data_IF_153780595448
#
_entry.id   IF_153780595448
#
_cell.length_a   1.000
_cell.length_b   1.000
_cell.length_c   1.000
_cell.angle_alpha   90.00
_cell.angle_beta   90.00
_cell.angle_gamma   90.00
#
_symmetry.space_group_name_H-M   'P 1'
#
loop_
_entity.id
_entity.type
_entity.pdbx_description
1 polymer ?
#
# COMPACT_ATOMS: atom_id res chain seq x y z
N UNK A 1 66.07 -47.46 -25.91
CA UNK A 1 64.10 -47.85 -25.88
C UNK A 1 63.62 -47.31 -25.02
N UNK A 2 62.78 -45.88 -25.16
CA UNK A 2 61.99 -45.28 -25.97
C UNK A 2 60.73 -45.14 -25.16
N UNK A 3 60.08 -43.83 -24.25
CA UNK A 3 59.19 -43.76 -23.50
C UNK A 3 58.94 -42.08 -23.73
N UNK A 4 58.21 -42.13 -24.45
CA UNK A 4 57.47 -40.76 -24.80
C UNK A 4 56.76 -40.70 -23.95
N UNK A 5 57.19 -38.82 -23.55
CA UNK A 5 55.90 -38.69 -21.93
C UNK A 5 54.71 -37.84 -22.76
N UNK A 6 53.81 -38.27 -23.24
CA UNK A 6 52.28 -37.54 -23.49
C UNK A 6 52.19 -36.80 -22.20
N UNK A 7 51.56 -34.84 -22.53
CA UNK A 7 51.62 -34.24 -21.61
C UNK A 7 49.92 -33.78 -22.01
N UNK A 8 48.59 -34.55 -21.06
CA UNK A 8 47.66 -34.52 -21.11
C UNK A 8 47.50 -32.77 -20.75
N UNK A 9 47.00 -31.91 -21.31
CA UNK A 9 46.41 -30.49 -21.12
C UNK A 9 45.18 -30.44 -20.63
N UNK A 10 45.16 -30.04 -19.27
CA UNK A 10 44.22 -30.12 -18.36
C UNK A 10 43.16 -28.70 -19.23
N UNK A 11 42.23 -28.90 -19.43
CA UNK A 11 40.70 -27.90 -20.09
C UNK A 11 40.48 -27.57 -18.87
N UNK A 12 40.37 -26.39 -18.64
CA UNK A 12 39.66 -26.02 -17.41
C UNK A 12 38.19 -25.51 -17.51
N UNK A 13 37.35 -26.46 -17.82
CA UNK A 13 35.44 -25.77 -17.81
C UNK A 13 35.84 -24.71 -17.23
N UNK A 14 35.47 -23.50 -17.62
CA UNK A 14 34.56 -22.80 -17.16
C UNK A 14 33.41 -22.87 -17.05
N UNK A 15 32.55 -23.35 -16.21
CA UNK A 15 31.16 -23.68 -15.25
C UNK A 15 30.77 -22.38 -15.53
N UNK A 16 29.85 -21.27 -16.36
CA UNK A 16 29.30 -20.41 -16.30
C UNK A 16 27.97 -20.35 -15.49
N UNK A 17 28.26 -19.84 -14.28
CA UNK A 17 26.86 -19.81 -13.49
C UNK A 17 25.81 -19.15 -13.67
N UNK A 18 24.85 -19.77 -14.72
CA UNK A 18 23.57 -18.94 -14.74
C UNK A 18 22.91 -18.24 -13.14
N UNK A 19 22.91 -17.13 -12.60
CA UNK A 19 22.33 -16.34 -11.83
C UNK A 19 20.53 -16.72 -12.47
N UNK A 20 20.22 -17.47 -12.18
CA UNK A 20 18.68 -17.61 -12.55
C UNK A 20 18.32 -16.92 -11.33
N UNK A 21 17.78 -15.38 -12.09
CA UNK A 21 17.01 -14.99 -10.28
C UNK A 21 16.03 -15.39 -11.10
N UNK A 22 15.86 -15.86 -9.45
CA UNK A 22 14.33 -16.17 -9.15
C UNK A 22 13.24 -14.94 -8.57
N UNK A 23 12.85 -14.35 -9.92
CA UNK A 23 12.02 -13.47 -9.10
C UNK A 23 10.51 -14.22 -7.58
N UNK A 24 11.07 -13.53 -6.78
CA UNK A 24 10.04 -13.77 -5.31
C UNK A 24 9.02 -13.48 -5.83
N UNK A 25 8.05 -14.00 -5.61
CA UNK A 25 6.24 -13.94 -5.54
C UNK A 25 6.32 -12.85 -4.63
N UNK A 26 5.45 -11.67 -4.86
CA UNK A 26 5.10 -10.46 -4.32
C UNK A 26 4.75 -11.14 -2.50
N UNK A 27 5.58 -10.90 -1.27
CA UNK A 27 5.39 -11.68 -0.01
C UNK A 27 4.49 -10.43 0.58
N UNK A 28 3.44 -11.39 0.90
CA UNK A 28 2.57 -10.36 2.07
C UNK A 28 3.03 -10.15 3.33
N UNK A 29 2.33 -9.62 4.00
CA UNK A 29 2.52 -9.68 5.69
C UNK A 29 1.57 -10.81 6.32
N UNK A 30 2.13 -11.47 7.39
CA UNK A 30 1.84 -12.41 7.48
C UNK A 30 0.05 -12.70 8.18
N UNK A 31 -0.71 -13.20 8.24
CA UNK A 31 -2.07 -13.71 8.44
C UNK A 31 -2.03 -13.12 9.77
N UNK A 32 -3.56 -12.05 10.38
CA UNK A 32 -4.00 -12.29 11.20
C UNK A 32 -4.14 -13.33 12.25
N UNK A 33 -3.76 -14.15 13.42
CA UNK A 33 -3.87 -15.27 14.20
C UNK A 33 -5.43 -15.87 14.24
N UNK A 34 -6.53 -14.74 14.14
CA UNK A 34 -7.96 -15.05 14.74
C UNK A 34 -8.57 -13.50 13.58
N UNK A 35 -9.63 -13.69 13.33
CA UNK A 35 -10.96 -12.36 12.81
C UNK A 35 -11.32 -11.73 13.99
N UNK A 36 -11.23 -10.16 13.68
CA UNK A 36 -12.03 -9.02 14.07
C UNK A 36 -13.55 -9.30 14.32
N UNK A 37 -14.16 -9.21 15.07
CA UNK A 37 -15.46 -9.13 15.68
C UNK A 37 -15.94 -7.61 15.39
N UNK A 38 -17.30 -7.82 14.12
CA UNK A 38 -17.31 -6.54 13.59
C UNK A 38 -18.46 -5.75 14.38
N UNK A 39 -18.51 -6.11 15.95
CA UNK A 39 -19.84 -5.05 16.71
C UNK A 39 -20.24 -3.87 16.45
N UNK A 40 -19.14 -3.00 15.64
CA UNK A 40 -19.64 -1.59 16.01
C UNK A 40 -20.38 -1.47 14.02
N UNK A 41 -19.58 -2.22 13.34
CA UNK A 41 -20.01 -2.73 11.99
C UNK A 41 -21.83 -2.63 12.29
N UNK A 42 -22.25 -3.18 12.93
CA UNK A 42 -23.55 -3.65 12.97
C UNK A 42 -24.48 -2.42 13.08
N UNK A 43 -23.59 -0.95 13.21
CA UNK A 43 -24.79 0.31 13.12
C UNK A 43 -24.41 1.03 11.22
N UNK A 44 -24.01 -0.04 10.72
CA UNK A 44 -24.17 -0.06 9.32
C UNK A 44 -24.77 -1.21 8.93
N UNK A 45 -26.13 -0.74 8.07
CA UNK A 45 -26.51 -1.39 7.10
C UNK A 45 -25.84 -2.33 5.81
N UNK A 46 -25.71 -3.69 6.39
CA UNK A 46 -25.16 -4.27 5.04
C UNK A 46 -25.23 -3.86 3.37
N UNK A 47 -26.70 -3.52 2.92
CA UNK A 47 -27.77 -3.47 2.42
C UNK A 47 -28.00 -2.02 1.67
N UNK A 48 -26.95 -1.09 1.98
CA UNK A 48 -27.31 0.43 2.26
C UNK A 48 -25.56 0.77 2.22
N UNK A 49 -24.98 1.94 1.07
CA UNK A 49 -23.97 2.63 0.75
C UNK A 49 -24.22 3.60 1.89
N UNK A 50 -24.80 4.17 2.70
CA UNK A 50 -25.27 5.34 3.47
C UNK A 50 -24.79 4.86 4.20
N UNK A 51 -23.37 6.09 4.82
CA UNK A 51 -22.86 5.63 5.89
C UNK A 51 -23.89 6.99 7.03
N UNK A 52 -24.27 6.57 7.81
CA UNK A 52 -24.96 7.43 8.89
C UNK A 52 -23.92 7.63 10.03
N UNK A 53 -23.79 9.09 11.02
CA UNK A 53 -23.20 9.17 11.63
C UNK A 53 -22.49 7.84 12.91
N UNK A 54 -23.83 7.15 13.22
CA UNK A 54 -23.38 5.32 13.71
C UNK A 54 -22.65 4.63 13.41
N UNK A 55 -22.89 4.23 12.00
CA UNK A 55 -22.38 3.35 10.83
C UNK A 55 -20.45 4.03 10.99
N UNK A 56 -20.41 5.25 10.85
CA UNK A 56 -19.30 6.05 10.87
C UNK A 56 -18.21 5.65 12.14
N UNK A 57 -19.11 6.21 13.30
CA UNK A 57 -18.65 5.83 14.63
C UNK A 57 -18.28 4.10 14.74
N UNK A 58 -19.08 3.66 14.58
CA UNK A 58 -19.06 1.55 15.02
C UNK A 58 -18.10 0.98 14.04
N UNK A 59 -17.87 1.60 12.90
CA UNK A 59 -16.78 1.29 11.92
C UNK A 59 -15.69 1.05 12.44
N UNK A 60 -14.88 2.59 12.64
CA UNK A 60 -13.91 3.52 13.02
C UNK A 60 -13.52 2.85 14.31
N UNK A 61 -14.52 2.50 15.48
CA UNK A 61 -14.13 1.70 16.25
C UNK A 61 -13.50 0.48 15.67
N UNK A 62 -14.51 -0.61 14.81
CA UNK A 62 -13.89 -1.68 14.55
C UNK A 62 -12.60 -1.57 14.03
N UNK A 63 -12.32 -1.28 12.98
CA UNK A 63 -11.08 -0.72 12.32
C UNK A 63 -10.06 -0.40 13.43
N UNK A 64 -10.29 0.42 14.11
CA UNK A 64 -8.91 1.14 14.81
C UNK A 64 -8.56 -0.18 15.71
N UNK A 65 -9.94 -1.33 16.68
CA UNK A 65 -9.29 -2.81 17.20
C UNK A 65 -9.17 -3.50 16.40
N UNK A 66 -9.12 -3.51 15.10
CA UNK A 66 -8.61 -4.84 14.33
C UNK A 66 -6.99 -4.34 13.93
N UNK A 67 -6.82 -3.19 13.58
CA UNK A 67 -5.20 -2.14 13.32
C UNK A 67 -4.52 -2.12 14.15
N UNK A 68 -4.99 -2.27 15.56
CA UNK A 68 -4.07 -2.30 17.03
C UNK A 68 -3.81 -3.29 17.05
N UNK A 69 -4.00 -4.85 16.92
CA UNK A 69 -3.53 -5.57 16.70
C UNK A 69 -2.31 -6.44 16.06
N UNK A 70 -2.42 -4.92 14.87
CA UNK A 70 -1.84 -5.20 13.67
C UNK A 70 -0.25 -4.39 13.85
N UNK A 71 -0.58 -4.13 15.19
CA UNK A 71 0.61 -2.57 15.45
C UNK A 71 0.04 -1.44 15.04
N UNK A 72 -1.33 -1.11 14.10
CA UNK A 72 -1.25 -0.09 13.33
C UNK A 72 -1.74 1.09 13.90
N UNK A 73 -1.98 2.13 13.73
CA UNK A 73 -2.12 3.53 14.24
C UNK A 73 -4.29 3.52 14.13
N UNK A 74 -4.33 4.09 14.78
CA UNK A 74 -5.85 4.72 14.17
C UNK A 74 -6.54 4.71 12.70
N UNK A 75 -7.35 4.16 11.91
CA UNK A 75 -7.82 4.77 10.44
C UNK A 75 -7.85 6.12 11.16
N UNK A 76 -7.43 7.26 9.97
CA UNK A 76 -6.87 8.05 9.67
C UNK A 76 -8.37 7.99 8.16
N UNK A 77 -9.49 8.82 8.36
CA UNK A 77 -10.55 8.96 7.30
C UNK A 77 -10.52 10.56 6.72
N UNK A 78 -10.85 10.61 5.22
CA UNK A 78 -11.34 11.76 4.96
C UNK A 78 -12.33 12.66 4.98
N UNK A 79 -12.48 13.73 5.16
CA UNK A 79 -13.50 14.24 6.07
C UNK A 79 -15.03 14.38 5.40
N UNK A 80 -14.89 13.93 4.14
CA UNK A 80 -15.58 13.65 3.09
C UNK A 80 -15.80 12.25 3.02
N UNK A 81 -15.74 11.21 2.97
CA UNK A 81 -15.83 9.81 2.94
C UNK A 81 -17.02 9.33 2.92
N UNK A 82 -17.87 9.98 4.00
CA UNK A 82 -19.10 9.84 4.27
C UNK A 82 -19.75 10.12 3.25
N UNK A 83 -19.46 10.96 2.07
CA UNK A 83 -20.54 11.36 1.57
C UNK A 83 -19.82 11.32 -0.62
N UNK A 84 -18.71 10.48 -0.47
CA UNK A 84 -18.01 9.71 -1.55
C UNK A 84 -18.65 8.27 -2.23
N UNK A 85 -19.21 8.32 -3.20
CA UNK A 85 -19.44 7.18 -4.10
C UNK A 85 -18.86 5.86 -3.62
N UNK A 86 -19.59 4.88 -3.38
CA UNK A 86 -18.77 3.64 -3.04
C UNK A 86 -17.76 3.08 -3.79
N UNK A 87 -17.34 3.57 -4.83
CA UNK A 87 -16.23 2.78 -5.21
C UNK A 87 -15.06 3.77 -4.52
N UNK A 88 -15.53 5.04 -4.54
CA UNK A 88 -14.10 5.73 -4.12
C UNK A 88 -13.58 5.54 -2.69
N UNK A 89 -14.76 5.12 -2.17
CA UNK A 89 -14.46 4.96 -0.60
C UNK A 89 -13.77 3.70 -0.35
N UNK A 90 -14.08 2.52 -1.18
CA UNK A 90 -13.34 1.19 -1.10
C UNK A 90 -11.96 1.50 -1.65
N UNK A 91 -11.53 2.31 -3.15
CA UNK A 91 -9.95 3.03 -2.88
C UNK A 91 -9.98 3.46 -1.75
N UNK A 92 -10.66 4.38 -1.14
CA UNK A 92 -9.70 5.35 0.13
C UNK A 92 -9.19 4.05 1.58
N UNK A 93 -9.99 2.96 1.74
CA UNK A 93 -9.90 1.92 2.22
C UNK A 93 -9.00 1.58 1.98
N UNK A 94 -8.78 0.81 0.70
CA UNK A 94 -7.58 -0.22 0.44
C UNK A 94 -6.58 0.63 0.03
N UNK A 95 -6.25 2.13 0.02
CA UNK A 95 -5.23 2.58 -0.12
C UNK A 95 -4.42 3.35 1.54
N UNK A 96 -5.38 3.27 2.23
CA UNK A 96 -5.59 3.16 3.39
C UNK A 96 -4.89 2.03 4.21
N UNK A 97 -5.10 1.25 4.07
CA UNK A 97 -4.02 0.11 4.56
C UNK A 97 -2.81 -0.55 4.17
N UNK A 98 -3.31 -0.55 2.41
CA UNK A 98 -1.42 -0.36 1.95
C UNK A 98 -0.60 0.45 2.51
N UNK A 99 -0.96 2.05 2.36
CA UNK A 99 -0.22 2.78 3.12
C UNK A 99 0.32 2.85 4.45
N UNK A 100 -0.28 2.53 5.62
CA UNK A 100 -0.10 2.43 6.70
C UNK A 100 1.04 1.02 6.90
N UNK A 101 1.17 0.04 5.99
CA UNK A 101 1.88 -0.86 5.83
C UNK A 101 2.85 -0.88 5.37
N UNK A 102 3.47 0.59 4.76
CA UNK A 102 4.19 1.03 3.65
C UNK A 102 4.21 0.26 2.75
N UNK A 103 3.25 -0.14 1.76
CA UNK A 103 2.79 -0.62 0.54
C UNK A 103 2.48 0.16 -0.18
N UNK A 104 3.04 0.77 -1.33
CA UNK A 104 2.53 1.35 -2.58
C UNK A 104 0.57 1.61 -2.79
N UNK A 105 0.38 2.71 -2.86
CA UNK A 105 -1.54 2.87 -2.90
C UNK A 105 -1.80 2.41 -4.62
N UNK A 106 -3.07 2.08 -4.80
CA UNK A 106 -3.36 1.88 -5.97
C UNK A 106 -3.46 3.30 -6.51
N UNK A 107 -3.24 3.86 -8.13
CA UNK A 107 -3.01 4.84 -8.01
C UNK A 107 -4.50 6.02 -8.14
N UNK A 108 -5.40 4.92 -8.38
CA UNK A 108 -6.55 5.57 -8.84
C UNK A 108 -7.47 4.37 -9.28
N UNK A 109 -8.92 4.74 -9.36
CA UNK A 109 -10.18 4.08 -9.87
C UNK A 109 -10.19 3.85 -11.81
N UNK A 110 -10.01 2.90 -12.51
CA UNK A 110 -10.23 2.71 -13.92
C UNK A 110 -11.68 2.90 -13.81
N UNK A 111 -12.33 3.88 -15.55
CA UNK A 111 -13.33 2.96 -15.78
C UNK A 111 -13.74 1.58 -16.63
N UNK A 112 -12.69 1.15 -17.28
CA UNK A 112 -12.60 -0.29 -17.52
C UNK A 112 -12.94 -1.48 -16.29
N UNK A 113 -11.61 -1.18 -15.31
CA UNK A 113 -11.95 -1.81 -14.22
C UNK A 113 -13.29 -1.92 -13.43
N UNK A 114 -13.93 -0.80 -13.27
CA UNK A 114 -15.26 -0.78 -12.61
C UNK A 114 -16.37 -1.51 -13.61
N UNK A 115 -16.24 -1.59 -15.04
CA UNK A 115 -17.00 -2.62 -15.67
C UNK A 115 -16.62 -4.08 -15.08
N UNK A 116 -15.54 -4.44 -15.00
CA UNK A 116 -15.43 -5.74 -14.63
C UNK A 116 -15.53 -6.21 -13.47
N UNK A 117 -15.27 -4.99 -12.30
CA UNK A 117 -16.12 -5.11 -10.83
C UNK A 117 -17.39 -5.03 -10.85
N UNK A 118 -18.29 -4.52 -11.93
CA UNK A 118 -19.66 -4.53 -11.88
C UNK A 118 -20.01 -5.39 -12.35
N UNK A 119 -18.75 -6.32 -13.02
CA UNK A 119 -19.68 -7.38 -13.81
C UNK A 119 -19.72 -8.47 -12.55
N UNK A 120 -18.28 -8.97 -11.61
CA UNK A 120 -18.83 -9.63 -10.06
C UNK A 120 -19.74 -9.04 -9.18
N UNK A 121 -20.23 -7.97 -8.96
CA UNK A 121 -20.96 -6.91 -8.43
C UNK A 121 -22.30 -7.79 -8.61
N UNK A 122 -22.37 -8.07 -9.83
CA UNK A 122 -24.09 -8.31 -10.14
C UNK A 122 -24.31 -9.90 -10.80
N UNK A 123 -23.39 -10.57 -10.10
CA UNK A 123 -22.82 -12.25 -10.32
C UNK A 123 -22.92 -12.48 -8.95
N UNK A 124 -22.78 -11.37 -8.10
CA UNK A 124 -22.23 -12.44 -6.61
C UNK A 124 -21.45 -13.19 -6.78
N UNK A 125 -20.14 -12.70 -7.58
CA UNK A 125 -18.81 -13.28 -7.21
C UNK A 125 -17.52 -12.27 -7.75
N UNK A 126 -16.58 -13.16 -7.52
CA UNK A 126 -15.37 -12.14 -8.06
C UNK A 126 -15.34 -11.38 -9.54
N UNK A 127 -14.54 -10.58 -9.49
CA UNK A 127 -14.54 -10.16 -11.16
C UNK A 127 -13.96 -10.83 -11.77
N UNK A 128 -14.04 -10.92 -13.25
CA UNK A 128 -13.42 -11.28 -14.03
C UNK A 128 -12.49 -10.66 -14.54
N UNK A 129 -11.50 -11.35 -14.86
CA UNK A 129 -9.98 -10.72 -15.26
C UNK A 129 -9.82 -10.36 -17.19
N UNK A 130 -9.76 -9.16 -17.17
CA UNK A 130 -9.28 -8.80 -18.61
C UNK A 130 -7.88 -9.75 -19.28
N UNK A 131 -8.14 -9.76 -20.55
CA UNK A 131 -6.91 -11.12 -21.00
C UNK A 131 -5.67 -10.25 -21.20
N UNK A 132 -5.54 -9.11 -21.28
CA UNK A 132 -4.22 -8.60 -20.74
C UNK A 132 -3.51 -8.34 -19.36
N UNK A 133 -4.24 -9.16 -18.47
CA UNK A 133 -3.87 -9.32 -17.23
C UNK A 133 -2.81 -10.29 -16.86
N UNK A 134 -1.48 -9.78 -16.26
CA UNK A 134 -0.36 -10.32 -16.20
C UNK A 134 -0.09 -10.54 -14.67
N UNK A 135 -0.87 -9.62 -14.26
CA UNK A 135 -0.76 -9.44 -12.63
C UNK A 135 -2.44 -9.03 -12.17
N UNK A 136 -2.86 -9.81 -11.29
CA UNK A 136 -4.10 -9.12 -10.91
C UNK A 136 -5.08 -10.16 -10.05
N UNK A 137 -6.01 -9.40 -9.41
CA UNK A 137 -6.92 -10.28 -7.96
C UNK A 137 -8.29 -9.10 -8.21
N UNK A 138 -9.58 -10.56 -7.33
CA UNK A 138 -10.34 -10.06 -7.08
C UNK A 138 -11.27 -10.09 -5.88
N UNK A 139 -11.61 -9.40 -5.40
CA UNK A 139 -12.52 -9.45 -4.06
C UNK A 139 -13.97 -8.86 -4.67
N UNK A 140 -15.03 -10.15 -3.78
CA UNK A 140 -16.31 -9.58 -3.75
C UNK A 140 -16.62 -9.98 -2.33
N UNK A 141 -17.90 -9.22 -1.97
CA UNK A 141 -18.52 -9.53 -0.54
C UNK A 141 -20.09 -9.14 -0.52
N UNK A 142 -21.09 -10.01 0.20
CA UNK A 142 -22.25 -9.91 -0.35
C UNK A 142 -22.85 -8.38 1.11
N UNK A 143 -22.17 -7.22 0.46
CA UNK A 143 -22.67 -6.04 1.23
C UNK A 143 -22.33 -4.85 0.57
N UNK A 144 -23.00 -4.49 0.48
CA UNK A 144 -23.06 -2.69 -0.32
C UNK A 144 -22.79 -1.60 0.86
N UNK A 145 -22.19 -2.02 1.63
CA UNK A 145 -21.33 -0.74 2.64
C UNK A 145 -19.88 -1.15 2.60
N UNK A 146 -19.62 -0.11 2.14
CA UNK A 146 -17.74 -0.06 2.05
C UNK A 146 -16.90 -0.42 2.91
N UNK A 147 -17.34 0.04 4.45
CA UNK A 147 -17.20 -0.33 5.37
C UNK A 147 -16.59 -1.82 5.84
N UNK A 148 -18.05 -2.37 5.73
CA UNK A 148 -18.73 -3.67 5.38
C UNK A 148 -17.41 -4.82 4.59
N UNK A 149 -17.39 -3.91 3.23
CA UNK A 149 -16.40 -4.76 2.26
C UNK A 149 -15.04 -4.95 2.66
N UNK A 150 -14.47 -3.86 2.92
CA UNK A 150 -13.22 -3.95 3.66
C UNK A 150 -12.83 -3.97 4.80
N UNK A 151 -13.60 -4.52 5.59
CA UNK A 151 -14.17 -5.01 7.05
C UNK A 151 -13.70 -6.58 6.98
N UNK A 152 -14.57 -7.50 5.99
CA UNK A 152 -14.41 -8.13 6.17
C UNK A 152 -12.98 -9.13 5.07
N UNK A 153 -13.00 -8.33 3.89
CA UNK A 153 -11.53 -8.54 3.34
C UNK A 153 -10.21 -8.68 4.14
N UNK A 154 -10.18 -7.54 4.80
CA UNK A 154 -9.13 -7.35 5.73
C UNK A 154 -9.05 -7.72 6.99
N UNK A 155 -9.99 -8.31 7.59
CA UNK A 155 -9.86 -8.17 9.08
C UNK A 155 -11.17 -9.54 9.89
N UNK A 156 -12.19 -10.09 8.93
CA UNK A 156 -13.15 -11.24 8.86
C UNK A 156 -12.99 -11.61 7.99
N UNK A 157 -11.41 -12.44 7.29
CA UNK A 157 -11.23 -13.36 6.05
C UNK A 157 -10.76 -14.95 6.40
N UNK A 158 -10.74 -14.64 7.64
CA UNK A 158 -10.10 -16.40 8.29
C UNK A 158 -11.21 -17.20 8.79
N UNK A 159 -10.34 -18.15 9.74
CA UNK A 159 -11.48 -19.52 9.78
C UNK A 159 -12.55 -18.88 10.75
N UNK A 160 -13.71 -19.33 10.32
CA UNK A 160 -14.91 -18.85 10.83
C UNK A 160 -15.60 -18.00 10.09
N UNK A 161 -14.87 -17.20 9.13
CA UNK A 161 -15.89 -15.85 8.54
C UNK A 161 -17.15 -16.55 7.75
N UNK A 162 -17.82 -14.89 7.18
CA UNK A 162 -18.35 -15.49 6.22
C UNK A 162 -17.71 -15.73 4.75
N UNK A 163 -16.40 -15.96 4.34
CA UNK A 163 -15.40 -16.16 3.38
C UNK A 163 -15.83 -17.62 3.14
N UNK A 164 -16.57 -17.68 1.53
CA UNK A 164 -16.68 -19.56 1.18
C UNK A 164 -15.70 -19.88 1.00
N UNK A 165 -14.65 -19.39 0.21
CA UNK A 165 -13.26 -19.94 0.10
C UNK A 165 -12.17 -20.12 1.55
N UNK A 166 -12.86 -20.10 2.63
CA UNK A 166 -11.96 -20.54 3.42
C UNK A 166 -12.94 -21.00 4.76
N UNK A 167 -12.41 -22.60 4.61
CA UNK A 167 -13.14 -23.55 5.83
C UNK A 167 -13.34 -23.15 6.84
N UNK A 168 -13.75 -23.47 7.95
CA UNK A 168 -13.64 -23.33 9.31
C UNK A 168 -12.45 -23.90 10.08
N UNK A 169 -11.92 -25.20 9.69
CA UNK A 169 -11.08 -25.39 9.96
C UNK A 169 -9.40 -24.82 9.26
N UNK A 170 -9.43 -23.62 8.74
CA UNK A 170 -8.49 -23.27 7.64
C UNK A 170 -8.19 -23.82 6.55
N UNK A 171 -7.74 -22.84 5.50
CA UNK A 171 -7.25 -23.38 4.81
C UNK A 171 -6.36 -22.18 3.54
N UNK A 172 -6.00 -22.52 2.19
CA UNK A 172 -5.37 -21.51 1.34
C UNK A 172 -6.31 -20.32 0.70
N UNK A 173 -7.85 -20.63 0.87
CA UNK A 173 -8.91 -19.37 0.52
C UNK A 173 -9.12 -18.36 1.53
N UNK A 174 -8.72 -19.17 3.12
CA UNK A 174 -8.37 -18.02 4.11
C UNK A 174 -7.81 -16.74 3.98
N UNK A 175 -7.96 -15.64 4.18
CA UNK A 175 -7.02 -14.36 4.25
C UNK A 175 -6.75 -13.90 2.41
N UNK A 176 -7.54 -14.56 1.61
CA UNK A 176 -7.09 -14.57 0.50
C UNK A 176 -7.72 -13.22 -0.18
N UNK A 177 -8.82 -12.32 0.33
CA UNK A 177 -9.44 -11.06 -0.18
C UNK A 177 -8.06 -10.15 0.44
N UNK A 178 -8.03 -10.42 1.66
CA UNK A 178 -6.84 -9.52 2.59
C UNK A 178 -5.69 -9.98 2.11
N UNK A 179 -5.43 -10.77 1.21
CA UNK A 179 -3.96 -10.53 0.50
C UNK A 179 -3.97 -10.13 -1.18
N UNK A 180 -5.12 -9.91 -1.65
CA UNK A 180 -5.00 -8.95 -3.34
C UNK A 180 -5.30 -7.62 -2.51
N UNK A 181 -5.46 -7.32 -1.99
CA UNK A 181 -5.50 -6.00 -1.01
C UNK A 181 -4.33 -5.04 -0.62
N UNK A 182 -3.25 -6.21 0.40
CA UNK A 182 -2.20 -6.39 0.85
C UNK A 182 -1.37 -6.59 0.10
N UNK A 183 -1.26 -7.49 -1.06
CA UNK A 183 0.14 -7.60 -2.01
C UNK A 183 1.17 -6.68 -1.82
N UNK A 184 2.60 -7.29 -2.57
CA UNK A 184 3.37 -6.05 -3.34
C UNK A 184 3.31 -6.12 -4.42
N UNK A 185 2.36 -5.65 -5.27
CA UNK A 185 1.94 -5.70 -6.69
C UNK A 185 3.22 -5.37 -7.40
N UNK A 186 3.42 -5.33 -8.16
CA UNK A 186 4.32 -4.82 -9.02
C UNK A 186 3.63 -2.99 -10.18
N UNK A 187 4.34 -2.27 -9.66
CA UNK A 187 4.24 -1.02 -10.45
C UNK A 187 4.11 -1.14 -12.22
N UNK A 188 3.09 -0.16 -12.51
CA UNK A 188 2.03 0.31 -11.98
C UNK A 188 0.71 -0.27 -11.64
N UNK A 189 -0.04 0.44 -10.42
CA UNK A 189 -0.95 -0.21 -9.99
C UNK A 189 -2.43 0.87 -9.86
N UNK A 190 -3.75 -0.21 -10.74
CA UNK A 190 -4.73 0.63 -10.90
C UNK A 190 -5.77 -0.19 -10.16
N UNK A 191 -7.03 0.03 -9.69
CA UNK A 191 -8.09 -0.42 -8.98
C UNK A 191 -9.69 -0.45 -9.79
N UNK A 192 -10.30 -1.09 -10.13
CA UNK A 192 -11.57 -0.95 -10.27
C UNK A 192 -12.26 -1.60 -9.24
N UNK A 193 -13.58 -0.74 -9.01
CA UNK A 193 -14.29 -0.80 -7.55
C UNK A 193 -15.72 -0.57 -8.39
N UNK A 194 -16.78 -1.33 -7.67
CA UNK A 194 -18.45 -1.39 -7.75
C UNK A 194 -18.94 -2.04 -6.61
N UNK A 195 -20.57 -1.93 -7.40
CA UNK A 195 -21.78 -2.26 -6.52
C UNK A 195 -22.56 -2.44 -7.67
N UNK A 196 -23.28 -3.51 -7.06
CA UNK A 196 -24.62 -3.94 -7.05
C UNK A 196 -25.52 -4.32 -6.59
N UNK A 197 -26.96 -4.77 -6.61
CA UNK A 197 -28.14 -5.36 -5.73
C UNK A 197 -27.44 -6.06 -4.41
N UNK A 198 -26.46 -7.24 -5.03
CA UNK A 198 -26.03 -8.31 -4.54
C UNK A 198 -24.66 -7.93 -3.25
N UNK A 199 -24.38 -7.00 -3.51
CA UNK A 199 -22.53 -6.85 -2.82
C UNK A 199 -21.73 -6.27 -3.87
N UNK A 200 -20.42 -5.60 -2.96
CA UNK A 200 -19.76 -5.07 -3.96
C UNK A 200 -18.34 -5.78 -4.42
N UNK A 201 -17.69 -5.38 -5.03
CA UNK A 201 -16.44 -5.99 -5.60
C UNK A 201 -15.28 -5.22 -5.85
N UNK A 202 -13.88 -5.58 -6.08
CA UNK A 202 -13.06 -4.62 -6.40
C UNK A 202 -11.71 -5.69 -7.36
N UNK A 203 -11.78 -4.88 -8.15
CA UNK A 203 -10.45 -5.61 -9.13
C UNK A 203 -9.32 -5.02 -9.17
N UNK A 204 -7.97 -5.51 -8.62
CA UNK A 204 -6.71 -5.21 -8.65
C UNK A 204 -5.71 -5.10 -9.84
N UNK A 205 -4.91 -4.89 -10.68
CA UNK A 205 -4.34 -4.82 -11.48
C UNK A 205 -2.35 -4.29 -11.42
N UNK A 206 -1.24 -5.01 -11.42
CA UNK A 206 -0.05 -5.00 -11.18
C UNK A 206 0.30 -5.00 -12.28
N UNK A 207 1.23 -3.90 -12.92
CA UNK A 207 1.83 -3.79 -14.13
C UNK A 207 0.47 -3.56 -15.39
N UNK A 208 -0.02 -2.12 -14.72
CA UNK A 208 -1.09 -1.97 -16.20
C UNK A 208 -0.62 -1.05 -16.51
N UNK A 209 -0.25 -1.15 -18.08
CA UNK A 209 0.28 -0.29 -18.98
C UNK A 209 -1.16 -0.20 -20.13
N UNK A 210 -2.16 -0.88 -19.54
CA UNK A 210 -3.66 -0.64 -20.48
C UNK A 210 -4.74 0.52 -20.37
N UNK A 211 -4.52 0.61 -18.91
CA UNK A 211 -5.95 0.88 -18.48
C UNK A 211 -4.71 2.57 -17.56
N UNK A 212 -5.83 3.72 -17.29
CA UNK A 212 -5.63 4.80 -16.80
C UNK A 212 -6.36 4.98 -15.60
N UNK A 213 -6.03 5.44 -13.94
CA UNK A 213 -7.02 6.50 -13.13
C UNK A 213 -7.64 7.46 -13.63
N UNK A 214 -8.56 6.93 -14.60
CA UNK A 214 -10.08 8.13 -15.26
C UNK A 214 -10.74 8.58 -14.17
N UNK A 215 -11.32 7.54 -13.57
CA UNK A 215 -12.47 8.11 -12.24
C UNK A 215 -11.96 8.81 -11.20
N UNK A 216 -11.39 8.43 -10.47
CA UNK A 216 -10.57 9.12 -9.36
C UNK A 216 -9.58 8.73 -8.92
N UNK A 217 -8.93 9.49 -8.92
CA UNK A 217 -7.17 9.48 -8.00
C UNK A 217 -6.75 9.92 -6.93
N UNK A 218 -6.24 8.60 -6.77
CA UNK A 218 -5.86 8.61 -4.84
C UNK A 218 -5.02 10.10 -4.40
N UNK A 219 -4.38 10.51 -5.09
CA UNK A 219 -4.06 12.22 -4.71
C UNK A 219 -4.95 13.06 -4.47
N UNK A 220 -6.64 12.84 -5.38
CA UNK A 220 -7.60 13.49 -4.81
C UNK A 220 -7.96 13.52 -3.68
N UNK A 221 -7.86 12.68 -3.03
CA UNK A 221 -8.05 12.62 -1.78
C UNK A 221 -7.09 13.50 -0.30
N UNK A 222 -6.20 13.95 -1.21
CA UNK A 222 -5.33 14.61 0.39
C UNK A 222 -6.15 15.42 1.06
N UNK A 223 -6.45 16.21 0.49
CA UNK A 223 -6.90 17.37 0.57
C UNK A 223 -7.65 17.80 1.61
N UNK A 224 -8.54 16.63 1.99
CA UNK A 224 -9.82 16.04 2.99
C UNK A 224 -9.26 15.53 4.12
N UNK A 225 -7.93 14.66 4.20
CA UNK A 225 -7.56 14.18 5.60
C UNK A 225 -7.16 15.66 6.45
N UNK A 226 -7.92 15.47 7.52
CA UNK A 226 -7.62 16.69 8.64
C UNK A 226 -6.31 16.88 9.27
N UNK A 227 -5.72 15.12 9.43
CA UNK A 227 -4.66 15.13 9.70
C UNK A 227 -3.55 15.44 8.62
N UNK A 228 -3.22 16.41 8.43
CA UNK A 228 -2.32 17.00 7.35
C UNK A 228 -1.32 17.01 7.98
N UNK A 229 -0.55 16.17 8.78
CA UNK A 229 1.17 16.11 8.67
C UNK A 229 1.62 16.83 7.53
N UNK A 230 2.03 18.06 7.66
CA UNK A 230 2.95 18.77 6.86
C UNK A 230 4.13 18.57 7.30
N UNK A 231 4.96 17.34 6.91
CA UNK A 231 6.24 17.36 7.21
C UNK A 231 6.96 18.33 7.47
N UNK A 232 6.80 18.59 8.81
CA UNK A 232 8.24 19.92 9.23
C UNK A 232 9.22 19.46 8.99
N UNK A 233 9.95 19.34 7.84
CA UNK A 233 11.41 18.77 7.68
C UNK A 233 12.48 20.11 8.40
N UNK A 234 12.55 20.01 9.72
CA UNK A 234 14.03 20.81 10.29
C UNK A 234 15.02 20.42 9.73
N UNK A 235 16.08 21.31 9.70
CA UNK A 235 17.29 20.18 8.83
C UNK A 235 17.85 21.42 9.34
N UNK A 236 18.60 21.07 10.52
CA UNK A 236 19.54 21.15 11.43
C UNK A 236 21.12 20.78 10.92
N UNK A 237 21.92 21.25 10.45
CA UNK A 237 23.17 21.07 10.24
C UNK A 237 24.13 21.48 11.46
N UNK A 238 25.06 20.39 11.93
CA UNK A 238 26.28 20.45 12.76
C UNK A 238 27.36 20.98 12.00
N UNK A 239 28.13 22.13 11.99
CA UNK A 239 29.54 22.35 11.21
C UNK A 239 30.27 21.43 11.83
N UNK A 240 30.49 20.41 12.87
CA UNK A 240 31.12 19.58 13.41
C UNK A 240 31.63 18.41 12.03
N UNK A 241 32.66 18.12 11.83
CA UNK A 241 33.04 16.96 11.03
C UNK A 241 32.68 15.36 11.86
N UNK A 242 31.35 14.54 11.67
CA UNK A 242 31.38 14.36 10.50
C UNK A 242 30.09 15.58 10.38
N UNK A 243 29.71 16.00 9.04
CA UNK A 243 28.23 16.87 8.86
C UNK A 243 27.36 15.93 9.12
N UNK A 244 25.83 16.20 9.70
CA UNK A 244 25.05 15.29 9.94
C UNK A 244 23.74 16.38 9.62
N UNK A 245 23.31 15.85 8.52
CA UNK A 245 21.73 16.30 8.44
C UNK A 245 20.67 15.05 9.10
N UNK A 246 20.06 16.68 9.95
CA UNK A 246 18.70 16.03 11.00
C UNK A 246 17.71 16.10 9.59
N UNK A 247 16.51 15.32 9.82
CA UNK A 247 15.31 15.23 9.07
C UNK A 247 14.15 14.92 10.13
N UNK A 248 13.34 15.88 10.80
CA UNK A 248 12.57 16.21 11.35
C UNK A 248 10.89 15.86 10.54
N UNK A 249 10.50 14.83 11.13
CA UNK A 249 9.05 14.26 10.29
C UNK A 249 8.23 14.68 11.54
N UNK A 250 7.33 15.09 11.32
CA UNK A 250 5.72 14.45 12.51
C UNK A 250 4.61 13.91 11.84
N UNK A 251 3.78 13.23 12.63
CA UNK A 251 2.59 12.18 12.25
C UNK A 251 2.54 11.93 10.97
N UNK A 252 3.44 10.87 10.81
CA UNK A 252 3.41 10.65 9.31
C UNK A 252 3.29 8.93 9.80
N UNK A 253 3.09 8.20 8.50
CA UNK A 253 2.82 6.82 8.58
C UNK A 253 4.11 6.52 7.72
N UNK A 254 4.56 5.18 7.54
CA UNK A 254 5.58 4.06 7.33
C UNK A 254 5.87 5.24 5.38
N UNK A 255 7.18 5.77 5.89
CA UNK A 255 7.33 6.73 4.66
C UNK A 255 8.49 6.43 4.12
N UNK A 256 8.59 6.43 2.47
CA UNK A 256 10.16 6.80 2.27
C UNK A 256 10.44 8.13 1.73
N UNK A 257 11.38 8.10 1.87
CA UNK A 257 12.36 9.48 1.79
C UNK A 257 13.07 9.66 1.07
N UNK A 258 13.29 10.31 -0.19
CA UNK A 258 14.36 10.48 -1.04
C UNK A 258 15.17 12.06 -0.71
N UNK A 259 16.86 11.46 -0.31
CA UNK A 259 17.31 12.32 -0.04
C UNK A 259 18.16 12.75 -1.54
N UNK A 260 17.55 13.75 -1.62
CA UNK A 260 18.45 14.18 -3.50
C UNK A 260 19.23 15.84 -3.51
N UNK A 261 20.26 15.48 -3.80
CA UNK A 261 21.25 16.31 -4.18
C UNK A 261 20.82 17.32 -5.59
N UNK A 262 21.16 18.06 -5.45
CA UNK A 262 20.95 19.21 -6.78
C UNK A 262 22.46 19.29 -7.68
N UNK A 263 23.04 18.90 -8.60
CA UNK A 263 23.71 18.79 -9.34
C UNK A 263 23.10 18.54 -10.94
N UNK A 264 24.55 18.87 -11.58
CA UNK A 264 24.65 18.98 -13.29
C UNK A 264 23.40 19.33 -13.73
N UNK A 265 22.12 20.24 -12.88
CA UNK A 265 21.50 20.85 -13.64
C UNK A 265 20.15 19.67 -12.85
N UNK A 266 20.66 18.71 -12.40
CA UNK A 266 19.11 17.80 -12.15
C UNK A 266 19.21 17.50 -10.28
N UNK A 267 18.26 16.62 -9.76
CA UNK A 267 17.90 16.15 -8.51
C UNK A 267 18.61 14.66 -8.83
N UNK A 268 19.38 14.29 -7.71
CA UNK A 268 19.82 13.19 -7.82
C UNK A 268 19.55 12.13 -6.58
N UNK A 269 18.92 11.61 -6.10
CA UNK A 269 18.28 10.51 -4.83
C UNK A 269 19.75 10.32 -4.82
N UNK A 270 20.76 10.45 -3.20
CA UNK A 270 21.70 10.25 -2.51
C UNK A 270 21.56 8.91 -1.89
N UNK A 271 20.70 9.01 -0.87
CA UNK A 271 20.09 8.72 -0.30
C UNK A 271 18.53 7.63 -0.06
N UNK A 272 18.02 6.93 0.46
CA UNK A 272 16.78 6.74 0.65
C UNK A 272 16.61 5.83 2.06
N UNK A 273 15.76 6.44 2.38
CA UNK A 273 14.99 6.52 3.88
C UNK A 273 13.55 5.70 4.17
N UNK A 274 13.45 4.92 5.22
CA UNK A 274 12.24 4.26 5.07
C UNK A 274 12.11 4.50 6.97
N UNK A 275 10.70 5.52 6.85
CA UNK A 275 10.64 5.57 8.51
C UNK A 275 10.20 4.67 9.16
N UNK A 276 10.58 4.62 10.37
CA UNK A 276 9.74 3.14 11.09
C UNK A 276 8.52 2.74 11.55
N UNK A 277 7.70 3.52 10.70
CA UNK A 277 6.49 3.36 11.19
C UNK A 277 5.64 3.08 12.18
N UNK A 278 6.04 4.04 13.22
CA UNK A 278 5.13 3.93 14.66
C UNK A 278 4.25 5.09 14.75
N UNK A 279 2.70 4.34 15.06
CA UNK A 279 1.77 4.79 16.01
C UNK A 279 1.52 5.70 15.29
N UNK A 280 0.16 6.35 14.79
CA UNK A 280 -0.08 7.57 14.67
C UNK A 280 -0.70 8.74 15.64
N UNK A 281 0.90 9.36 16.04
CA UNK A 281 0.53 10.18 16.92
C UNK A 281 1.71 11.02 16.68
N UNK A 282 1.73 12.19 17.34
CA UNK A 282 2.91 13.44 17.44
C UNK A 282 4.59 12.42 17.17
N UNK A 283 4.72 12.19 16.66
CA UNK A 283 5.89 11.04 16.94
C UNK A 283 6.65 11.86 15.78
N UNK A 284 8.15 12.24 16.89
CA UNK A 284 9.52 13.05 15.48
C UNK A 284 10.24 12.25 15.29
N UNK A 285 10.25 11.80 14.15
CA UNK A 285 11.93 10.96 13.84
C UNK A 285 12.90 11.86 13.63
N UNK A 286 13.78 11.49 13.89
CA UNK A 286 15.42 12.12 13.79
C UNK A 286 16.18 11.11 13.13
N UNK A 287 16.58 11.51 11.80
CA UNK A 287 17.53 10.83 11.17
C UNK A 287 18.88 11.35 11.05
N UNK A 288 19.66 10.72 10.97
CA UNK A 288 21.57 11.39 10.77
C UNK A 288 21.75 10.75 9.69
N UNK A 289 22.52 11.72 9.02
CA UNK A 289 22.99 11.11 7.82
C UNK A 289 24.50 11.41 7.87
N UNK A 290 25.38 10.93 8.02
CA UNK A 290 26.72 11.06 8.32
C UNK A 290 27.65 11.19 7.06
N UNK A 291 28.20 11.79 6.42
CA UNK A 291 29.07 11.77 5.37
C UNK A 291 28.78 12.59 4.26
N UNK A 292 28.15 13.44 4.54
CA UNK A 292 27.84 14.34 3.28
C UNK A 292 28.35 15.33 3.02
N UNK A 293 28.22 15.76 1.38
CA UNK A 293 29.13 16.57 1.01
C UNK A 293 28.33 17.78 0.73
N UNK A 294 29.52 19.22 1.02
CA UNK A 294 28.58 20.66 0.62
C UNK A 294 27.60 20.67 -0.64
N UNK A 295 26.70 21.07 -0.41
CA UNK A 295 25.76 21.68 -2.18
C UNK A 295 24.20 21.54 -1.23
N UNK A 296 23.68 21.56 -2.65
CA UNK A 296 21.90 21.46 -2.46
C UNK A 296 21.47 20.52 -1.93
N UNK A 297 20.66 20.37 -1.03
CA UNK A 297 20.16 19.52 -0.61
C UNK A 297 18.55 19.45 -0.92
N UNK A 298 17.56 18.20 -1.30
CA UNK A 298 16.27 18.59 -0.54
C UNK A 298 15.68 17.05 -0.08
N UNK A 299 14.61 17.29 0.90
CA UNK A 299 13.89 15.71 1.23
C UNK A 299 12.63 15.75 0.42
N UNK A 300 12.54 15.03 -0.51
CA UNK A 300 11.17 14.46 -1.21
C UNK A 300 10.89 12.76 -0.44
N UNK A 301 9.61 12.46 -0.60
CA UNK A 301 9.15 11.22 -0.21
C UNK A 301 9.02 10.53 -1.53
N UNK A 302 8.70 8.95 -1.49
CA UNK A 302 8.60 8.47 -2.44
C UNK A 302 7.22 8.24 -2.36
N UNK A 303 6.23 7.94 -3.67
CA UNK A 303 4.71 8.57 -3.54
C UNK A 303 3.78 7.14 -2.55
N UNK A 304 4.72 6.25 -2.02
CA UNK A 304 3.72 5.47 -0.91
C UNK A 304 3.37 5.86 0.05
N UNK A 305 3.23 7.01 1.01
CA UNK A 305 3.11 7.32 2.06
C UNK A 305 1.74 8.27 2.02
N UNK A 306 1.16 8.18 3.00
CA UNK A 306 -0.70 8.50 3.30
C UNK A 306 -0.37 10.65 3.21
N UNK A 307 0.97 11.05 2.18
CA UNK A 307 0.67 12.55 2.04
C UNK A 307 1.58 12.43 0.67
N UNK A 308 1.17 13.09 -0.29
CA UNK A 308 1.53 14.21 -1.45
C UNK A 308 1.57 15.57 -0.63
N UNK A 309 2.96 15.88 0.03
CA UNK A 309 3.27 17.51 0.05
C UNK A 309 5.33 17.33 -1.25
N UNK A 310 5.56 17.60 -1.73
CA UNK A 310 6.20 18.20 -2.51
C UNK A 310 7.18 18.82 -1.30
N UNK A 311 7.97 18.14 -0.56
CA UNK A 311 8.88 18.29 0.66
C UNK A 311 10.18 19.41 -0.33
N UNK A 312 10.18 20.88 -0.50
CA UNK A 312 11.30 21.52 -1.06
C UNK A 312 11.17 23.04 0.13
N UNK A 313 12.18 22.15 0.81
CA UNK A 313 13.19 22.60 2.10
C UNK A 313 14.44 22.95 1.60
N UNK A 314 14.42 23.51 0.34
CA UNK A 314 16.16 23.56 0.01
C UNK A 314 16.85 24.74 0.95
N UNK A 315 17.49 23.30 1.41
CA UNK A 315 18.94 24.11 2.32
C UNK A 315 20.04 24.14 1.49
N UNK A 316 20.30 25.12 1.40
CA UNK A 316 21.88 25.44 0.74
C UNK A 316 22.26 24.56 1.70
N UNK A 317 23.65 23.68 1.94
CA UNK A 317 24.84 23.16 2.77
C UNK A 317 25.83 24.26 1.85
N UNK A 318 26.37 25.03 2.79
CA UNK A 318 27.48 25.62 2.16
C UNK A 318 28.29 25.05 3.24
#
# INVERSE_FOLDING_TARGET
MGGTLIAIRTVAAAAATAVVLLLAAPAHAADPSSNTSANGLYNCDVNSSQITGACLSGAVSDFNRARAKEGLGPINLPTNFRYLPLSYQLLILANIDRADRGLAPFVGLSATLNAYAMQGARTDTDPPFPSWTMYGAGNWVGSVNAFWAEFEWMYDDGPGSSNLDCPSSGGPGCWGHRHNIIMNWPDAMIMGAATAHGGAATIVLGQDGHDRADQYQWVSAFRYFNNRPRPNVGISFASASPQVLYVNIFRHSRTTLLIQRYYGGAWHTVKTYVTPGAVAGNVTWHGHFNGMTPGTYRVASNENSRFLKQLSNSTIVR
#
